data_IF_285834365866
#
_entry.id   IF_285834365866
#
_cell.length_a   1.000
_cell.length_b   1.000
_cell.length_c   1.000
_cell.angle_alpha   90.00
_cell.angle_beta   90.00
_cell.angle_gamma   90.00
#
_symmetry.space_group_name_H-M   'P 1'
#
loop_
_entity.id
_entity.type
_entity.pdbx_description
1 polymer ?
#
# COMPACT_ATOMS: atom_id res chain seq x y z
N UNK A 1 -27.34 9.40 -4.27
CA UNK A 1 -27.53 9.30 -5.63
C UNK A 1 -27.17 8.24 -6.07
N UNK A 2 -27.75 7.28 -7.07
CA UNK A 2 -26.83 6.07 -7.75
C UNK A 2 -27.50 6.90 -8.87
N UNK A 3 -26.64 6.38 -9.66
CA UNK A 3 -27.05 6.62 -11.32
C UNK A 3 -26.56 5.76 -12.03
N UNK A 4 -27.50 4.76 -12.97
CA UNK A 4 -27.29 3.84 -14.10
C UNK A 4 -26.64 4.37 -15.45
N UNK A 5 -25.69 4.20 -15.82
CA UNK A 5 -24.99 4.27 -17.28
C UNK A 5 -24.76 3.57 -18.48
N UNK A 6 -25.02 3.67 -19.16
CA UNK A 6 -24.71 2.29 -20.52
C UNK A 6 -23.46 2.06 -20.24
N UNK A 7 -22.75 1.02 -20.40
CA UNK A 7 -21.24 0.85 -20.30
C UNK A 7 -20.52 0.56 -22.22
N UNK A 8 -21.54 0.36 -23.02
CA UNK A 8 -21.32 -0.05 -23.98
C UNK A 8 -20.52 0.41 -25.14
N UNK A 9 -18.95 0.38 -25.35
CA UNK A 9 -18.36 1.39 -26.47
C UNK A 9 -17.16 1.75 -25.51
N UNK A 10 -17.03 1.60 -23.98
CA UNK A 10 -15.50 2.44 -23.71
C UNK A 10 -14.92 0.92 -23.00
N UNK A 11 -13.61 1.19 -23.49
CA UNK A 11 -12.52 0.28 -23.06
C UNK A 11 -12.92 -0.14 -21.09
N UNK A 12 -13.00 -1.94 -21.75
CA UNK A 12 -13.03 -2.53 -20.44
C UNK A 12 -13.03 -2.46 -18.87
N UNK A 13 -12.24 -1.39 -18.94
CA UNK A 13 -11.35 -1.30 -17.31
C UNK A 13 -11.81 -0.50 -15.84
N UNK A 14 -13.54 -0.31 -16.24
CA UNK A 14 -14.00 0.11 -15.22
C UNK A 14 -14.37 -0.61 -13.51
N UNK A 15 -14.36 -0.02 -12.84
CA UNK A 15 -14.74 -0.45 -11.37
C UNK A 15 -15.97 -0.81 -11.42
N UNK A 16 -16.56 -2.59 -11.65
CA UNK A 16 -17.82 -2.35 -10.67
C UNK A 16 -18.21 -2.70 -9.42
N UNK A 17 -17.31 -2.73 -8.84
CA UNK A 17 -17.39 -3.07 -7.43
C UNK A 17 -17.18 -1.72 -6.21
N UNK A 18 -17.64 -1.30 -5.93
CA UNK A 18 -17.34 -0.58 -4.95
C UNK A 18 -15.98 -0.62 -4.17
N UNK A 19 -15.70 -2.00 -3.32
CA UNK A 19 -15.05 -2.19 -2.46
C UNK A 19 -13.53 -2.31 -3.26
N UNK A 20 -13.22 -2.22 -4.56
CA UNK A 20 -12.12 -1.97 -5.10
C UNK A 20 -11.56 -1.09 -5.48
N UNK A 21 -12.67 0.13 -5.60
CA UNK A 21 -11.94 1.58 -4.68
C UNK A 21 -11.65 1.97 -3.35
N UNK A 22 -11.94 1.17 -2.22
CA UNK A 22 -12.21 1.94 -0.99
C UNK A 22 -10.25 1.65 -0.67
N UNK A 23 -9.69 2.87 0.26
CA UNK A 23 -8.26 2.69 0.09
C UNK A 23 -7.40 2.89 -0.89
N UNK A 24 -7.94 3.70 -2.19
CA UNK A 24 -7.34 3.83 -3.01
C UNK A 24 -6.64 4.91 -3.29
N UNK A 25 -6.18 5.53 -3.74
CA UNK A 25 -5.87 6.93 -4.07
C UNK A 25 -6.28 7.54 -5.71
N UNK A 26 -6.74 8.16 -6.42
CA UNK A 26 -6.63 8.88 -7.72
C UNK A 26 -5.47 8.97 -8.55
N UNK A 27 -5.10 8.63 -9.00
CA UNK A 27 -3.48 9.42 -10.11
C UNK A 27 -4.03 10.58 -10.55
N UNK A 28 -5.47 10.70 -11.07
CA UNK A 28 -5.56 12.08 -11.64
C UNK A 28 -6.94 12.74 -11.32
N UNK A 29 -6.87 14.39 -11.42
CA UNK A 29 -8.46 14.63 -11.24
C UNK A 29 -9.31 13.70 -11.56
N UNK A 30 -10.51 13.90 -11.23
CA UNK A 30 -11.75 12.91 -11.58
C UNK A 30 -12.86 13.83 -10.81
N UNK A 31 -13.60 14.33 -12.46
CA UNK A 31 -14.93 14.74 -12.43
C UNK A 31 -16.28 14.09 -11.79
N UNK A 32 -16.93 14.78 -11.01
CA UNK A 32 -17.83 14.20 -10.30
C UNK A 32 -19.26 13.82 -11.69
N UNK A 33 -19.48 11.97 -11.36
CA UNK A 33 -20.38 11.08 -12.21
C UNK A 33 -19.46 10.72 -13.49
N UNK A 34 -17.98 11.01 -13.36
CA UNK A 34 -17.03 9.65 -14.22
C UNK A 34 -16.64 8.62 -13.47
N UNK A 35 -17.17 7.48 -14.29
CA UNK A 35 -16.48 6.15 -14.30
C UNK A 35 -15.32 6.39 -13.43
N UNK A 36 -14.90 5.81 -12.32
CA UNK A 36 -13.56 5.02 -12.22
C UNK A 36 -13.11 3.92 -12.91
N UNK A 37 -11.76 4.14 -13.10
CA UNK A 37 -10.86 3.26 -14.04
C UNK A 37 -10.13 2.36 -12.78
N UNK A 38 -9.53 1.43 -13.20
CA UNK A 38 -8.03 0.30 -11.90
C UNK A 38 -7.28 0.78 -12.61
N UNK A 39 -6.70 1.66 -13.57
CA UNK A 39 -5.41 2.35 -14.51
C UNK A 39 -5.51 3.67 -13.57
N UNK A 40 -6.24 4.56 -12.81
CA UNK A 40 -6.47 5.56 -12.86
C UNK A 40 -6.53 5.61 -11.07
N UNK A 41 -6.46 4.61 -10.40
CA UNK A 41 -6.52 4.09 -9.41
C UNK A 41 -4.87 4.02 -8.65
N UNK A 42 -4.59 4.14 -7.50
CA UNK A 42 -2.86 3.47 -6.79
C UNK A 42 -3.50 3.77 -5.08
N UNK A 43 -2.68 2.23 -4.77
CA UNK A 43 -2.18 2.09 -3.67
C UNK A 43 -1.59 3.51 -2.77
N UNK A 44 -2.15 4.29 -1.86
CA UNK A 44 -1.65 5.10 -1.32
C UNK A 44 -0.25 4.39 -0.33
N UNK A 45 0.63 5.19 -0.73
CA UNK A 45 2.34 5.05 0.28
C UNK A 45 2.12 4.98 1.50
N UNK A 46 2.09 4.11 2.43
CA UNK A 46 1.73 3.72 3.69
C UNK A 46 3.16 4.14 4.37
N UNK A 47 3.99 3.91 3.79
CA UNK A 47 5.19 4.36 4.41
C UNK A 47 5.91 4.91 3.06
N UNK A 48 6.65 6.38 3.71
CA UNK A 48 7.99 7.15 2.75
C UNK A 48 9.50 6.97 3.02
N UNK A 49 10.04 6.58 1.89
CA UNK A 49 11.77 6.54 2.62
C UNK A 49 12.26 7.91 3.80
N UNK A 50 12.90 7.28 4.49
CA UNK A 50 13.39 8.02 5.51
C UNK A 50 12.70 8.05 7.11
N UNK A 51 11.79 7.47 6.80
CA UNK A 51 10.44 7.41 8.05
C UNK A 51 10.64 6.22 8.87
N UNK A 52 10.54 6.24 10.24
CA UNK A 52 10.62 5.67 11.26
C UNK A 52 9.72 4.50 11.50
N UNK A 53 9.84 3.06 11.05
CA UNK A 53 8.97 1.71 11.25
C UNK A 53 9.52 1.11 12.31
N UNK A 54 8.26 0.26 13.05
CA UNK A 54 8.91 -0.98 13.12
C UNK A 54 8.61 -1.66 12.45
N UNK A 55 9.61 -2.48 12.69
CA UNK A 55 9.95 -3.88 12.19
C UNK A 55 9.18 -5.56 13.16
N UNK A 56 8.25 -5.72 12.91
CA UNK A 56 7.73 -6.77 13.34
C UNK A 56 8.30 -8.11 12.25
N UNK A 57 9.03 -9.00 13.54
CA UNK A 57 9.81 -10.66 13.22
C UNK A 57 9.05 -11.51 13.93
N UNK A 58 8.52 -12.10 13.44
CA UNK A 58 8.27 -13.55 13.94
C UNK A 58 8.67 -14.67 13.63
N UNK A 59 9.41 -15.46 14.26
CA UNK A 59 9.90 -16.81 14.47
C UNK A 59 9.94 -17.69 15.12
N UNK A 60 9.62 -19.02 15.47
CA UNK A 60 8.94 -20.19 15.49
C UNK A 60 7.89 -20.07 16.74
N UNK A 61 7.00 -18.72 17.30
CA UNK A 61 6.28 -18.76 18.19
C UNK A 61 6.93 -17.50 18.89
N UNK A 62 7.79 -16.47 18.61
CA UNK A 62 8.58 -15.45 18.82
C UNK A 62 7.94 -14.37 17.85
N UNK A 63 7.67 -13.39 18.72
CA UNK A 63 7.23 -12.19 17.98
C UNK A 63 8.35 -11.47 18.75
N UNK A 64 9.27 -10.29 17.70
CA UNK A 64 10.26 -9.58 17.86
C UNK A 64 9.70 -7.94 17.45
N UNK A 65 10.18 -7.01 18.08
CA UNK A 65 9.29 -5.28 17.36
C UNK A 65 10.54 -5.15 17.69
N UNK A 66 11.31 -4.41 16.51
CA UNK A 66 12.21 -3.66 16.73
C UNK A 66 12.04 -1.95 15.70
N UNK A 67 12.68 -1.47 16.25
CA UNK A 67 12.99 0.78 15.42
C UNK A 67 13.36 0.28 14.16
N UNK A 68 12.97 0.56 12.84
CA UNK A 68 13.82 0.43 11.68
C UNK A 68 13.64 1.94 11.13
N UNK A 69 14.39 2.53 9.95
CA UNK A 69 14.66 3.20 9.08
C UNK A 69 14.14 2.99 7.73
N UNK A 70 12.68 3.15 6.96
CA UNK A 70 12.44 2.64 5.67
C UNK A 70 13.46 3.55 4.70
N UNK A 71 14.04 2.49 4.11
CA UNK A 71 14.80 2.82 2.70
C UNK A 71 14.66 3.38 1.40
N UNK A 72 12.98 3.04 1.14
CA UNK A 72 12.07 3.10 0.21
C UNK A 72 10.49 3.21 0.70
N UNK A 73 10.01 4.12 -0.26
CA UNK A 73 8.47 4.42 -0.38
C UNK A 73 7.82 2.48 -0.48
N UNK A 74 6.56 2.75 0.42
CA UNK A 74 5.69 0.94 0.07
C UNK A 74 4.34 1.61 0.61
N UNK A 75 3.77 0.78 -0.01
CA UNK A 75 1.93 0.87 -0.15
C UNK A 75 1.87 -0.49 0.46
N UNK A 76 0.51 -0.59 0.79
CA UNK A 76 -0.16 -1.88 1.62
C UNK A 76 0.70 -3.25 0.48
N UNK A 77 1.53 -4.12 1.35
CA UNK A 77 2.10 -5.20 0.86
C UNK A 77 3.00 -5.22 0.04
N UNK A 78 3.69 -4.03 -0.39
CA UNK A 78 4.82 -3.82 -0.77
C UNK A 78 6.20 -4.62 -0.08
N UNK A 79 7.26 -5.38 -0.98
CA UNK A 79 8.10 -5.52 0.12
C UNK A 79 9.16 -4.31 0.02
N UNK A 80 9.96 -4.03 1.01
CA UNK A 80 10.73 -2.76 0.99
C UNK A 80 11.74 -2.80 1.65
N UNK A 81 12.58 -1.95 1.51
CA UNK A 81 14.08 -2.31 2.22
C UNK A 81 14.16 -1.21 3.40
N UNK A 82 14.68 -1.79 4.81
CA UNK A 82 14.64 -1.03 5.75
C UNK A 82 15.59 -1.50 6.68
N UNK A 83 16.36 -0.27 7.25
CA UNK A 83 17.53 -0.18 8.17
C UNK A 83 16.93 -0.94 9.40
N UNK A 84 17.32 -1.92 10.15
CA UNK A 84 17.37 -1.98 11.55
C UNK A 84 18.21 -1.03 12.21
N UNK A 85 17.50 0.13 13.38
CA UNK A 85 18.25 0.99 14.05
C UNK A 85 19.33 0.19 15.33
N UNK A 86 18.83 -1.14 15.41
CA UNK A 86 19.54 -1.71 16.78
C UNK A 86 20.85 -2.20 15.92
N UNK A 87 20.57 -2.98 14.59
CA UNK A 87 22.07 -4.04 14.10
C UNK A 87 22.81 -2.96 13.17
N UNK A 88 21.82 -2.04 12.33
CA UNK A 88 22.29 -1.25 11.44
C UNK A 88 22.14 -1.91 10.02
N UNK A 89 21.73 -3.12 9.85
CA UNK A 89 21.37 -4.22 8.87
C UNK A 89 20.38 -3.80 7.80
N UNK A 90 20.31 -3.44 7.02
CA UNK A 90 19.00 -3.78 5.81
C UNK A 90 18.95 -4.75 5.46
N UNK A 91 17.43 -4.99 5.76
CA UNK A 91 16.67 -6.21 5.73
C UNK A 91 15.21 -5.65 4.98
N UNK A 92 14.84 -6.66 4.27
CA UNK A 92 13.38 -6.37 3.65
C UNK A 92 12.41 -7.18 3.90
N UNK A 93 11.15 -6.16 4.04
CA UNK A 93 10.23 -6.50 5.12
C UNK A 93 9.27 -5.68 4.11
N UNK A 94 7.83 -6.22 4.25
CA UNK A 94 6.48 -6.65 4.21
C UNK A 94 5.85 -5.19 4.48
N UNK A 95 5.44 -4.32 3.82
CA UNK A 95 4.62 -3.45 4.54
C UNK A 95 3.00 -3.66 4.64
N UNK A 96 2.67 -3.88 6.40
CA UNK A 96 1.90 -4.61 6.55
C UNK A 96 1.07 -3.43 7.29
N UNK A 97 0.92 -2.06 7.90
CA UNK A 97 -0.04 -1.16 8.30
C UNK A 97 0.87 0.15 7.98
N UNK A 98 0.09 1.27 8.22
CA UNK A 98 0.79 2.66 8.15
C UNK A 98 2.08 2.43 9.56
N UNK A 99 3.37 2.60 9.10
CA UNK A 99 4.74 2.59 9.78
C UNK A 99 5.02 1.39 10.30
N UNK A 100 4.16 0.12 10.10
CA UNK A 100 4.84 -0.76 10.34
C UNK A 100 5.06 -1.95 9.05
N UNK A 101 5.96 -2.68 9.22
CA UNK A 101 6.82 -3.59 8.89
C UNK A 101 6.85 -5.34 9.07
N UNK A 102 7.04 -6.32 8.43
CA UNK A 102 6.98 -7.76 9.17
C UNK A 102 8.12 -8.30 7.91
N UNK A 103 9.13 -8.65 8.88
CA UNK A 103 9.97 -9.48 8.12
C UNK A 103 9.68 -10.61 6.95
N UNK A 104 10.31 -10.98 5.68
CA UNK A 104 9.94 -12.48 5.00
C UNK A 104 10.91 -13.11 5.27
N UNK A 105 10.54 -14.42 6.62
CA UNK A 105 11.64 -15.09 6.86
C UNK A 105 11.67 -15.87 5.53
#
# INVERSE_FOLDING_TARGET
MIREQKLQGINSDYLTRINDAIGTLATRPVAAGTPLSNSGLTLPKWIKRGDQVMIIANSHGVSAKMAGTAMADGSKGQQIKVRNLSSQRIIKAKVIAPGKVQTVM
#
